data_IF_360895081632
#
_entry.id   IF_360895081632
#
_cell.length_a   1.000
_cell.length_b   1.000
_cell.length_c   1.000
_cell.angle_alpha   90.00
_cell.angle_beta   90.00
_cell.angle_gamma   90.00
#
_symmetry.space_group_name_H-M   'P 1'
#
loop_
_entity.id
_entity.type
_entity.pdbx_description
1 polymer ?
#
# COMPACT_ATOMS: atom_id res chain seq x y z
N UNK A 1 44.14 0.36 -32.87
CA UNK A 1 43.34 1.00 -31.36
C UNK A 1 41.85 1.32 -31.44
N UNK A 2 40.96 0.39 -31.20
CA UNK A 2 39.36 0.60 -30.78
C UNK A 2 39.32 1.25 -29.13
N UNK A 3 38.51 2.01 -29.61
CA UNK A 3 38.20 3.47 -28.06
C UNK A 3 37.37 2.06 -27.92
N UNK A 4 36.65 1.66 -26.70
CA UNK A 4 36.30 1.36 -26.25
C UNK A 4 34.86 2.33 -25.13
N UNK A 5 33.97 2.66 -25.83
CA UNK A 5 32.82 3.53 -25.42
C UNK A 5 32.15 2.54 -24.33
N UNK A 6 32.66 3.46 -22.88
CA UNK A 6 32.38 2.98 -21.42
C UNK A 6 31.09 3.35 -21.20
N UNK A 7 30.00 2.95 -21.63
CA UNK A 7 28.08 2.98 -21.49
C UNK A 7 28.67 3.76 -19.63
N UNK A 8 28.33 4.69 -19.33
CA UNK A 8 28.24 5.19 -17.68
C UNK A 8 27.42 4.15 -17.26
N UNK A 9 27.15 3.82 -16.48
CA UNK A 9 26.59 2.63 -15.34
C UNK A 9 25.22 3.52 -14.68
N UNK A 10 24.25 3.72 -14.66
CA UNK A 10 23.09 4.16 -13.96
C UNK A 10 23.22 3.67 -12.54
N UNK A 11 24.02 4.34 -11.65
CA UNK A 11 24.11 4.09 -10.28
C UNK A 11 22.71 4.61 -10.01
N UNK A 12 21.52 3.53 -9.35
CA UNK A 12 20.02 3.63 -8.95
C UNK A 12 20.18 3.85 -7.36
N UNK A 13 20.33 4.94 -7.00
CA UNK A 13 20.18 5.86 -6.07
C UNK A 13 19.08 4.57 -5.32
N UNK A 14 19.97 4.09 -4.09
CA UNK A 14 19.58 2.78 -2.68
C UNK A 14 17.99 3.15 -2.14
N UNK A 15 18.14 4.67 -1.65
CA UNK A 15 17.00 5.53 -1.44
C UNK A 15 15.51 5.22 -2.72
N UNK A 16 15.95 5.48 -3.91
CA UNK A 16 14.52 4.95 -4.88
C UNK A 16 14.34 3.77 -5.03
N UNK A 17 15.26 2.88 -4.96
CA UNK A 17 15.09 1.80 -4.90
C UNK A 17 13.67 1.17 -3.83
N UNK A 18 14.10 1.80 -2.69
CA UNK A 18 13.21 1.11 -1.58
C UNK A 18 11.90 2.19 -1.86
N UNK A 19 11.88 2.85 -2.40
CA UNK A 19 10.51 4.09 -2.54
C UNK A 19 9.78 3.19 -3.42
N UNK A 20 10.40 2.39 -4.58
CA UNK A 20 10.06 1.81 -5.72
C UNK A 20 9.33 0.42 -5.22
N UNK A 21 9.92 -0.33 -4.17
CA UNK A 21 9.55 -1.38 -3.72
C UNK A 21 8.52 -1.32 -2.74
N UNK A 22 8.39 -0.16 -1.71
CA UNK A 22 7.35 0.44 -1.30
C UNK A 22 5.95 0.63 -2.30
N UNK A 23 6.02 1.46 -3.42
CA UNK A 23 4.93 1.41 -4.28
C UNK A 23 4.53 0.24 -4.66
N UNK A 24 5.31 -0.55 -4.74
CA UNK A 24 4.94 -1.81 -5.46
C UNK A 24 4.48 -2.88 -4.67
N UNK A 25 4.57 -3.07 -3.53
CA UNK A 25 3.95 -3.13 -2.08
C UNK A 25 2.03 -2.86 -1.61
N UNK A 26 2.25 -1.43 -1.86
CA UNK A 26 1.02 -0.41 -2.13
C UNK A 26 0.27 -1.08 -3.06
N UNK A 27 0.65 -0.71 -4.43
CA UNK A 27 -0.18 -1.59 -5.85
C UNK A 27 -0.31 -3.09 -6.04
N UNK A 28 0.36 -3.96 -4.98
CA UNK A 28 -0.44 -5.43 -5.13
C UNK A 28 -1.09 -5.15 -3.71
N UNK A 29 -1.18 -4.55 -2.90
CA UNK A 29 -2.26 -4.48 -1.86
C UNK A 29 -3.73 -3.59 -2.74
N UNK A 30 -3.17 -2.65 -2.90
CA UNK A 30 -4.58 -1.59 -3.46
C UNK A 30 -5.50 -3.05 -5.12
N UNK A 31 -4.50 -3.67 -5.70
CA UNK A 31 -5.06 -4.36 -6.81
C UNK A 31 -5.66 -6.22 -6.19
N UNK A 32 -4.83 -6.29 -4.60
CA UNK A 32 -5.59 -7.37 -3.90
C UNK A 32 -7.46 -6.93 -3.47
N UNK A 33 -7.50 -6.35 -3.22
CA UNK A 33 -8.63 -5.19 -3.16
C UNK A 33 -9.75 -5.27 -4.13
N UNK A 34 -9.49 -4.49 -5.11
CA UNK A 34 -9.63 -4.67 -6.56
C UNK A 34 -10.53 -6.31 -7.16
N UNK A 35 -9.58 -7.43 -7.22
CA UNK A 35 -9.30 -8.63 -6.98
C UNK A 35 -10.72 -9.51 -6.20
N UNK A 36 -10.56 -9.37 -5.27
CA UNK A 36 -11.67 -9.06 -4.22
C UNK A 36 -12.82 -8.59 -4.32
N UNK A 37 -13.04 -7.24 -5.46
CA UNK A 37 -14.32 -6.50 -5.53
C UNK A 37 -15.19 -7.33 -6.41
N UNK A 38 -14.48 -7.74 -7.74
CA UNK A 38 -14.86 -8.63 -8.81
C UNK A 38 -14.88 -9.84 -8.71
N UNK A 39 -14.25 -10.66 -7.87
CA UNK A 39 -14.54 -12.59 -7.92
C UNK A 39 -15.43 -12.16 -6.60
N UNK A 40 -15.87 -11.24 -5.43
CA UNK A 40 -17.30 -11.61 -4.71
C UNK A 40 -18.53 -11.31 -4.99
N UNK A 41 -18.29 -10.70 -6.16
CA UNK A 41 -19.91 -10.35 -6.91
C UNK A 41 -20.64 -9.01 -5.89
N UNK A 42 -19.77 -8.61 -5.32
CA UNK A 42 -20.40 -7.47 -4.12
C UNK A 42 -21.98 -8.56 -3.31
N UNK A 43 -21.47 -9.69 -3.17
CA UNK A 43 -22.34 -10.87 -2.12
C UNK A 43 -21.83 -10.67 -0.88
N UNK A 44 -20.38 -10.72 -0.26
CA UNK A 44 -19.89 -10.32 0.72
C UNK A 44 -19.86 -9.26 1.22
N UNK A 45 -19.99 -8.98 2.71
CA UNK A 45 -20.04 -7.58 2.98
C UNK A 45 -18.61 -7.10 3.42
N UNK A 46 -18.26 -6.01 4.05
CA UNK A 46 -16.88 -5.38 3.90
C UNK A 46 -16.04 -5.55 5.06
N UNK A 47 -16.79 -6.58 6.44
CA UNK A 47 -16.27 -6.80 7.51
C UNK A 47 -15.78 -8.29 6.70
N UNK A 48 -16.25 -9.03 5.96
CA UNK A 48 -15.92 -10.43 6.20
C UNK A 48 -14.93 -10.71 4.84
N UNK A 49 -14.73 -9.41 4.05
CA UNK A 49 -13.69 -9.36 3.51
C UNK A 49 -12.20 -8.62 4.03
N UNK A 50 -12.63 -7.98 5.30
CA UNK A 50 -11.83 -7.31 5.90
C UNK A 50 -10.85 -8.63 6.19
N UNK A 51 -11.48 -9.55 6.81
CA UNK A 51 -11.40 -10.52 7.40
C UNK A 51 -10.44 -11.78 6.41
N UNK A 52 -11.00 -11.42 5.48
CA UNK A 52 -10.10 -12.45 4.55
C UNK A 52 -8.80 -12.07 4.07
N UNK A 53 -9.01 -10.51 3.34
CA UNK A 53 -7.78 -9.92 2.86
C UNK A 53 -7.19 -9.58 3.86
N UNK A 54 -7.25 -9.40 5.53
CA UNK A 54 -6.32 -9.25 6.33
C UNK A 54 -5.33 -10.51 7.07
N UNK A 55 -6.27 -11.67 6.52
CA UNK A 55 -5.32 -13.43 6.98
C UNK A 55 -4.52 -13.15 5.96
N UNK A 56 -4.99 -13.23 4.50
CA UNK A 56 -3.81 -13.23 3.25
C UNK A 56 -2.89 -12.38 3.39
N UNK A 57 -2.88 -10.71 3.97
CA UNK A 57 -1.50 -9.51 3.76
C UNK A 57 -1.04 -10.35 4.71
N UNK A 58 -1.45 -11.11 6.55
CA UNK A 58 -0.24 -11.55 7.46
C UNK A 58 0.39 -12.84 6.82
N UNK A 59 -0.43 -13.40 6.43
CA UNK A 59 0.14 -15.04 5.92
C UNK A 59 1.49 -14.34 5.25
N UNK A 60 1.21 -13.37 3.50
CA UNK A 60 1.72 -12.88 3.18
C UNK A 60 3.13 -12.16 3.57
N UNK A 61 3.02 -11.46 4.71
CA UNK A 61 4.18 -10.85 5.19
C UNK A 61 4.84 -12.17 6.30
N UNK A 62 3.97 -13.03 7.10
CA UNK A 62 4.99 -14.08 7.97
C UNK A 62 5.64 -14.99 7.16
N UNK A 63 4.89 -15.34 5.71
CA UNK A 63 6.18 -16.27 5.14
C UNK A 63 7.67 -15.26 4.22
N UNK A 64 7.41 -13.90 4.00
CA UNK A 64 8.41 -13.18 3.79
C UNK A 64 9.25 -13.26 4.78
N UNK A 65 8.91 -12.60 6.27
CA UNK A 65 9.54 -12.09 6.93
C UNK A 65 9.74 -12.53 8.56
N UNK A 66 8.83 -13.49 8.71
CA UNK A 66 8.04 -14.00 10.23
C UNK A 66 9.53 -14.42 10.87
N UNK A 67 10.16 -15.17 10.42
CA UNK A 67 11.73 -15.42 11.17
C UNK A 67 12.11 -14.32 11.45
N UNK A 68 12.33 -13.17 11.20
CA UNK A 68 13.33 -12.39 11.43
C UNK A 68 13.17 -10.94 12.23
N UNK A 69 11.45 -10.34 12.04
CA UNK A 69 10.54 -9.74 12.64
C UNK A 69 9.77 -10.11 13.72
N UNK A 70 9.42 -8.55 14.67
CA UNK A 70 8.64 -9.05 16.04
C UNK A 70 7.27 -9.09 15.22
N UNK A 71 6.31 -9.90 15.64
CA UNK A 71 4.61 -10.06 15.56
C UNK A 71 4.10 -8.52 15.97
N UNK A 72 4.45 -7.33 16.40
CA UNK A 72 3.92 -6.56 16.52
C UNK A 72 4.14 -4.82 15.11
N UNK A 73 5.05 -5.72 14.79
CA UNK A 73 5.03 -4.97 13.45
C UNK A 73 4.45 -5.51 12.01
N UNK A 74 4.57 -7.11 12.30
CA UNK A 74 3.91 -7.94 10.99
C UNK A 74 2.18 -7.24 11.33
N UNK A 75 1.77 -6.84 12.74
CA UNK A 75 0.41 -6.24 12.33
C UNK A 75 0.01 -5.26 12.19
N UNK A 76 1.39 -4.17 12.38
CA UNK A 76 1.08 -2.96 11.91
C UNK A 76 0.84 -3.11 10.41
N UNK A 77 1.90 -4.05 10.12
CA UNK A 77 1.92 -3.54 8.22
C UNK A 77 0.57 -3.81 8.03
N UNK A 78 0.33 -5.02 8.22
CA UNK A 78 -0.78 -6.05 7.96
C UNK A 78 -2.34 -4.99 7.48
N UNK A 79 -1.94 -4.36 9.29
CA UNK A 79 -2.61 -3.32 9.21
C UNK A 79 -2.97 -2.19 7.82
N UNK A 80 -1.90 -1.92 7.80
CA UNK A 80 -1.78 -0.72 6.85
C UNK A 80 -2.07 -1.28 5.86
N UNK A 81 -2.16 -2.07 4.86
CA UNK A 81 -1.69 -2.91 3.73
C UNK A 81 -3.07 -3.45 3.59
N UNK A 82 -4.29 -3.63 4.81
CA UNK A 82 -5.54 -3.87 4.53
C UNK A 82 -6.12 -2.85 4.50
N UNK A 83 -5.74 -1.55 4.75
CA UNK A 83 -6.84 -0.42 4.64
C UNK A 83 -6.66 0.24 3.17
N UNK A 84 -5.30 -0.70 2.75
CA UNK A 84 -5.44 -0.34 1.14
C UNK A 84 -5.88 -1.27 0.16
N UNK A 85 -6.10 -2.22 1.06
CA UNK A 85 -6.72 -3.41 -0.07
C UNK A 85 -8.45 -2.96 0.27
N UNK A 86 -8.53 -2.76 1.06
CA UNK A 86 -10.25 -2.15 1.46
C UNK A 86 -10.33 -0.75 0.87
N UNK A 87 -9.79 0.07 0.78
CA UNK A 87 -9.67 1.25 -0.85
C UNK A 87 -9.51 0.21 -1.91
N UNK A 88 -8.98 -0.68 -2.25
CA UNK A 88 -9.17 -1.23 -3.75
C UNK A 88 -10.72 -2.16 -3.97
N UNK A 89 -11.07 -2.65 -3.07
CA UNK A 89 -12.40 -3.37 -2.66
C UNK A 89 -13.52 -2.22 -2.94
N UNK A 90 -13.85 -1.27 -1.61
CA UNK A 90 -14.68 -0.35 -2.10
C UNK A 90 -15.04 1.03 -2.99
N UNK A 91 -13.49 1.14 -3.72
CA UNK A 91 -13.36 2.33 -4.87
C UNK A 91 -14.28 1.83 -5.91
N UNK A 92 -14.09 0.81 -6.45
CA UNK A 92 -15.18 0.15 -7.69
C UNK A 92 -16.50 0.28 -7.32
N UNK A 93 -16.53 -0.29 -6.35
CA UNK A 93 -18.38 -0.32 -6.13
C UNK A 93 -18.76 1.19 -5.87
N UNK A 94 -18.21 1.94 -5.69
CA UNK A 94 -18.77 3.49 -4.88
C UNK A 94 -18.53 4.40 -6.35
N UNK A 95 -17.28 4.24 -6.54
CA UNK A 95 -16.57 5.21 -8.40
C UNK A 95 -17.48 4.99 -9.48
N UNK A 96 -17.95 3.43 -9.75
CA UNK A 96 -18.39 2.76 -10.84
C UNK A 96 -19.30 3.91 -11.73
N UNK A 97 -20.27 4.50 -10.62
CA UNK A 97 -21.63 5.28 -10.53
C UNK A 97 -20.87 6.30 -11.04
N UNK A 98 -20.12 7.36 -10.87
CA UNK A 98 -19.72 8.94 -11.08
C UNK A 98 -17.87 9.25 -10.88
N UNK A 99 -18.06 9.67 -11.75
CA UNK A 99 -16.56 10.04 -12.36
C UNK A 99 -16.21 11.48 -12.02
N UNK A 100 -17.09 11.86 -11.18
CA UNK A 100 -16.96 13.47 -10.57
C UNK A 100 -16.15 12.77 -9.38
N UNK A 101 -17.06 11.78 -8.43
CA UNK A 101 -16.87 11.34 -7.19
C UNK A 101 -15.45 10.76 -7.42
N UNK A 102 -15.16 9.92 -8.53
CA UNK A 102 -13.67 9.36 -8.62
C UNK A 102 -12.65 10.05 -8.52
N UNK A 103 -13.07 11.65 -9.05
CA UNK A 103 -11.76 12.50 -9.20
C UNK A 103 -11.52 13.28 -7.46
N UNK A 104 -12.79 13.96 -7.31
CA UNK A 104 -12.54 14.17 -5.82
C UNK A 104 -12.06 13.40 -4.49
N UNK A 105 -11.96 12.01 -5.03
CA UNK A 105 -11.80 11.09 -3.91
C UNK A 105 -10.13 11.18 -3.97
N UNK A 106 -9.75 10.84 -4.72
CA UNK A 106 -8.22 11.03 -5.07
C UNK A 106 -7.47 12.26 -4.40
N UNK A 107 -8.82 13.03 -4.74
CA UNK A 107 -7.92 14.73 -3.96
C UNK A 107 -8.05 14.41 -3.01
N UNK A 108 -9.09 13.63 -1.99
CA UNK A 108 -9.27 13.71 -0.74
C UNK A 108 -8.16 13.17 -0.45
N UNK A 109 -7.77 11.76 -0.43
CA UNK A 109 -6.49 11.23 -0.63
C UNK A 109 -5.21 11.76 -0.67
N UNK A 110 -5.15 12.90 -1.56
CA UNK A 110 -4.07 13.63 -1.58
C UNK A 110 -4.10 14.43 -0.67
N UNK A 111 -4.91 15.33 0.03
CA UNK A 111 -5.09 16.69 0.91
C UNK A 111 -4.75 15.63 1.91
N UNK A 112 -5.81 14.26 2.68
CA UNK A 112 -5.21 13.81 3.54
C UNK A 112 -3.42 13.48 3.70
N UNK A 113 -3.06 12.99 2.83
CA UNK A 113 -1.72 12.91 2.78
C UNK A 113 -0.89 13.87 2.82
N UNK A 114 -1.14 15.08 2.31
CA UNK A 114 -0.48 16.07 3.04
C UNK A 114 -0.54 16.49 4.00
N UNK A 115 -1.94 16.43 4.56
CA UNK A 115 -2.11 17.07 6.05
C UNK A 115 -1.35 15.97 7.13
N UNK A 116 -0.74 14.87 6.98
CA UNK A 116 -0.53 13.70 7.68
C UNK A 116 1.20 14.12 7.56
N UNK A 117 1.84 15.04 6.74
CA UNK A 117 3.18 15.21 6.48
C UNK A 117 3.36 16.39 7.49
N UNK A 118 2.26 17.31 7.29
CA UNK A 118 2.58 18.77 7.93
C UNK A 118 2.58 18.67 9.62
N UNK A 119 1.74 17.63 9.78
CA UNK A 119 1.47 16.75 11.07
C UNK A 119 2.78 16.32 11.26
N UNK A 120 3.66 15.43 10.82
CA UNK A 120 4.80 15.10 11.16
C UNK A 120 6.25 15.86 10.96
N UNK A 121 5.70 16.99 9.86
CA UNK A 121 6.60 18.19 10.29
C UNK A 121 6.63 19.43 11.67
N UNK A 122 5.70 19.33 12.42
CA UNK A 122 5.00 19.80 13.25
C UNK A 122 5.32 19.36 14.71
N UNK A 123 5.77 17.84 14.96
CA UNK A 123 6.66 17.83 16.02
C UNK A 123 5.57 16.97 16.99
N UNK A 124 4.53 16.40 16.66
CA UNK A 124 3.51 15.31 17.65
C UNK A 124 4.42 14.20 17.82
N UNK A 125 4.66 13.52 19.03
CA UNK A 125 5.40 12.32 18.94
C UNK A 125 4.59 10.97 18.42
N UNK A 126 6.28 10.15 18.16
CA UNK A 126 6.17 9.42 17.06
C UNK A 126 5.60 7.96 17.83
N UNK A 127 3.89 7.47 17.74
CA UNK A 127 3.33 6.44 17.92
C UNK A 127 3.34 5.84 16.68
N UNK A 128 3.49 6.27 15.84
CA UNK A 128 3.68 5.72 14.33
C UNK A 128 4.21 4.61 14.06
N UNK A 129 3.47 3.05 13.95
CA UNK A 129 3.95 1.93 13.32
C UNK A 129 5.08 1.87 12.84
N UNK A 130 6.24 1.87 12.66
CA UNK A 130 7.11 1.45 11.18
C UNK A 130 6.45 0.17 10.43
N UNK A 131 6.61 1.00 9.21
CA UNK A 131 6.03 0.07 8.22
C UNK A 131 7.33 -0.21 8.07
N UNK A 132 7.37 -1.74 7.34
CA UNK A 132 8.94 -2.42 6.59
C UNK A 132 9.01 -1.82 5.25
N UNK A 133 10.14 -1.32 4.89
CA UNK A 133 10.74 -0.90 3.24
C UNK A 133 11.70 -1.94 3.07
#
# INVERSE_FOLDING_TARGET
MSEEDTKPEEETNPEEMVADQFMNSINMAFNLGVAAHQSSGQSKNVVEIATELGNQIYQNFAQAYGGEINESFLKANTEYFLQIALMGYIIPGVCAFDNDFKQRLFDLVYARARQNQQKQAEGEPPGGSRIIT
#
